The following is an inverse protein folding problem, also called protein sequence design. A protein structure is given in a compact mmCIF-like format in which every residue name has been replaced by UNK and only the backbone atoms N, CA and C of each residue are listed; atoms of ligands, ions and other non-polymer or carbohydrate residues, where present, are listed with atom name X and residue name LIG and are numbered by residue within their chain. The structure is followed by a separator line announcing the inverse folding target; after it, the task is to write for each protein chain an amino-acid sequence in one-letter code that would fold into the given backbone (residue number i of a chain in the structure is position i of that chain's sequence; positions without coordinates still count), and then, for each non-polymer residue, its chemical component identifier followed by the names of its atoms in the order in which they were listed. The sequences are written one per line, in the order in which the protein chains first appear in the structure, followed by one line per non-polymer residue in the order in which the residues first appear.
data_IF_313618533500
#
_entry.id   IF_313618533500
#
_cell.length_a   1.000
_cell.length_b   1.000
_cell.length_c   1.000
_cell.angle_alpha   90.00
_cell.angle_beta   90.00
_cell.angle_gamma   90.00
#
_symmetry.space_group_name_H-M   'P 1'
#
loop_
_entity.id
_entity.type
_entity.pdbx_description
1 polymer ?
#
# COMPACT_ATOMS: atom_id res chain seq x y z
N UNK A 1 -13.65 -10.21 15.16
CA UNK A 1 -13.88 -10.13 14.17
C UNK A 1 -12.77 -10.54 12.55
N UNK A 2 -13.46 -11.66 11.66
CA UNK A 2 -12.72 -11.89 10.83
C UNK A 2 -11.79 -11.05 10.24
N UNK A 3 -12.13 -10.27 9.71
CA UNK A 3 -11.82 -9.07 8.82
C UNK A 3 -10.32 -8.42 9.48
N UNK A 4 -10.61 -8.41 10.53
CA UNK A 4 -9.89 -7.09 11.51
C UNK A 4 -8.32 -8.29 12.29
N UNK A 5 -8.67 -9.82 11.91
CA UNK A 5 -7.81 -10.67 11.46
C UNK A 5 -6.78 -10.61 10.93
N UNK A 6 -7.75 -10.46 9.44
CA UNK A 6 -6.71 -10.96 8.58
C UNK A 6 -5.71 -9.78 8.10
N UNK A 7 -6.39 -8.43 8.93
CA UNK A 7 -5.15 -6.96 8.58
C UNK A 7 -4.57 -7.34 9.79
N UNK A 8 -4.24 -8.01 10.82
CA UNK A 8 -3.54 -7.80 11.63
C UNK A 8 -2.78 -8.40 11.24
N UNK A 9 -3.20 -9.97 10.71
CA UNK A 9 -1.89 -11.03 10.19
C UNK A 9 -0.91 -10.53 9.01
N UNK A 10 -1.62 -9.44 8.21
CA UNK A 10 -0.34 -9.35 7.06
C UNK A 10 -0.01 -7.76 7.86
N UNK A 11 0.06 -7.13 8.65
CA UNK A 11 0.64 -6.33 9.54
C UNK A 11 2.09 -6.97 10.44
N UNK A 12 1.65 -7.81 11.30
CA UNK A 12 2.59 -9.05 11.48
C UNK A 12 3.06 -9.64 10.56
N UNK A 13 2.90 -9.87 10.05
CA UNK A 13 3.80 -10.69 8.76
C UNK A 13 4.58 -10.03 8.27
N UNK A 14 4.62 -8.54 7.72
CA UNK A 14 5.05 -7.22 6.98
C UNK A 14 5.97 -6.92 8.03
N UNK A 15 5.81 -6.80 9.51
CA UNK A 15 7.01 -6.62 10.96
C UNK A 15 8.07 -7.79 10.68
N UNK A 16 7.76 -9.08 11.01
CA UNK A 16 8.80 -9.95 10.90
C UNK A 16 9.43 -10.12 9.52
N UNK A 17 9.24 -9.76 8.54
CA UNK A 17 9.70 -9.45 7.39
C UNK A 17 11.08 -8.22 7.62
N UNK A 18 10.40 -7.60 7.79
CA UNK A 18 11.16 -6.20 8.19
C UNK A 18 12.72 -6.73 9.41
N UNK A 19 11.88 -7.13 10.50
CA UNK A 19 12.75 -7.53 11.51
C UNK A 19 14.07 -8.50 11.02
N UNK A 20 13.64 -9.25 10.26
CA UNK A 20 14.99 -10.22 9.47
C UNK A 20 15.58 -9.84 8.78
N UNK A 21 14.89 -8.90 7.74
CA UNK A 21 15.99 -7.96 6.98
C UNK A 21 16.66 -7.26 7.57
N UNK A 22 16.32 -6.61 8.78
CA UNK A 22 17.50 -5.31 9.84
C UNK A 22 17.97 -6.66 10.84
N UNK A 23 18.16 -7.68 11.05
CA UNK A 23 19.26 -8.75 11.45
C UNK A 23 20.31 -9.04 10.53
N UNK A 24 20.17 -9.05 9.43
CA UNK A 24 20.63 -9.36 8.37
C UNK A 24 21.62 -7.98 7.50
N UNK A 25 20.86 -6.92 7.62
CA UNK A 25 21.09 -5.97 7.03
C UNK A 25 20.59 -4.29 8.02
N UNK A 26 21.50 -3.70 8.68
CA UNK A 26 21.40 -3.00 9.88
C UNK A 26 20.79 -1.70 9.17
N UNK A 27 21.23 -1.46 8.23
CA UNK A 27 21.08 0.20 7.54
C UNK A 27 20.12 0.49 6.56
N UNK A 28 19.11 -0.93 6.43
CA UNK A 28 18.09 -1.18 5.45
C UNK A 28 17.18 -0.29 5.22
N UNK A 29 16.83 0.84 4.38
CA UNK A 29 15.58 1.47 4.43
C UNK A 29 14.58 0.98 3.25
N UNK A 30 13.25 0.51 3.76
CA UNK A 30 12.68 0.14 3.34
C UNK A 30 11.95 0.30 1.53
N UNK A 31 12.32 1.94 1.97
CA UNK A 31 11.35 2.68 0.86
C UNK A 31 12.07 2.94 -0.26
N UNK A 32 13.71 3.18 -0.28
CA UNK A 32 15.19 2.91 -1.19
C UNK A 32 15.59 1.81 -1.20
N UNK A 33 15.66 0.70 -0.71
CA UNK A 33 16.27 -0.33 -0.43
C UNK A 33 15.19 -1.30 -1.43
N UNK A 34 14.13 -1.41 -1.39
CA UNK A 34 13.12 -2.51 -1.80
C UNK A 34 12.12 -1.93 -2.29
N UNK A 35 11.16 -0.98 -1.85
CA UNK A 35 10.15 -0.90 -2.88
C UNK A 35 10.55 0.46 -3.72
N UNK A 36 11.07 0.85 -4.05
CA UNK A 36 11.37 1.69 -4.92
C UNK A 36 12.05 0.69 -6.45
N UNK A 37 12.70 -0.15 -6.13
CA UNK A 37 13.04 -0.80 -7.21
C UNK A 37 12.00 -2.15 -7.33
N UNK A 38 10.83 -2.25 -6.35
CA UNK A 38 9.28 -3.14 -7.06
C UNK A 38 8.94 -2.42 -7.85
N UNK A 39 8.77 -0.84 -7.41
CA UNK A 39 7.68 0.13 -8.13
C UNK A 39 8.14 0.49 -9.16
N UNK A 40 9.49 0.56 -9.88
CA UNK A 40 10.06 0.58 -11.04
C UNK A 40 9.60 -0.68 -11.94
N UNK A 41 10.31 -1.82 -11.42
CA UNK A 41 10.21 -2.84 -12.08
C UNK A 41 8.31 -3.29 -12.69
N UNK A 42 7.59 -2.98 -11.32
CA UNK A 42 6.26 -2.91 -12.06
C UNK A 42 5.32 -2.18 -12.97
N UNK A 43 6.28 -1.05 -13.17
CA UNK A 43 5.99 0.57 -13.96
C UNK A 43 6.62 -0.16 -15.21
N UNK A 44 7.20 -1.08 -15.61
CA UNK A 44 8.09 -1.70 -16.36
C UNK A 44 7.15 -2.72 -17.35
N UNK A 45 6.32 -3.51 -16.34
CA UNK A 45 5.50 -4.66 -16.54
C UNK A 45 3.74 -4.21 -16.52
N UNK A 46 3.76 -3.16 -16.01
CA UNK A 46 2.24 -2.65 -16.05
C UNK A 46 2.26 -1.16 -16.34
N UNK A 47 2.85 -0.84 -17.99
CA UNK A 47 3.14 0.94 -17.69
C UNK A 47 2.15 1.61 -17.73
N UNK A 48 0.78 1.20 -18.03
CA UNK A 48 -0.71 1.80 -18.02
C UNK A 48 -1.02 2.53 -16.49
N UNK A 49 -1.33 3.80 -16.66
CA UNK A 49 -2.04 4.41 -15.64
C UNK A 49 -0.91 4.87 -14.63
N UNK A 50 0.61 4.64 -14.82
CA UNK A 50 1.54 4.89 -14.08
C UNK A 50 2.73 5.19 -14.56
N UNK A 51 3.22 6.61 -13.41
CA UNK A 51 4.69 6.97 -14.28
C UNK A 51 5.60 5.92 -14.50
N UNK A 52 6.60 6.37 -15.24
CA UNK A 52 8.00 5.67 -15.51
C UNK A 52 8.55 4.93 -14.05
N UNK A 53 8.57 5.60 -12.97
CA UNK A 53 9.35 5.00 -11.62
C UNK A 53 8.00 4.52 -10.57
N UNK A 54 6.71 4.45 -11.60
CA UNK A 54 5.83 3.17 -10.39
C UNK A 54 4.93 4.28 -9.58
N UNK A 55 4.12 4.04 -9.32
CA UNK A 55 2.52 4.67 -8.56
C UNK A 55 2.00 3.66 -7.67
N UNK A 56 2.10 2.33 -7.88
CA UNK A 56 1.11 1.21 -7.86
C UNK A 56 1.93 0.30 -7.61
N UNK A 57 1.84 -0.74 -6.40
CA UNK A 57 2.35 -2.07 -6.64
C UNK A 57 1.63 -3.09 -5.83
N UNK A 58 1.05 -4.18 -6.14
CA UNK A 58 0.43 -4.60 -5.07
C UNK A 58 1.76 -5.78 -4.55
N UNK A 59 2.22 -5.69 -3.35
CA UNK A 59 3.11 -6.45 -3.00
C UNK A 59 2.99 -7.81 -2.54
N UNK A 60 3.47 -8.69 -3.00
CA UNK A 60 3.07 -10.28 -2.38
C UNK A 60 4.14 -10.10 -0.93
N UNK A 61 4.43 -10.65 0.46
CA UNK A 61 5.11 -10.57 1.23
C UNK A 61 5.87 -11.72 1.30
N UNK A 62 7.48 -11.66 0.84
CA UNK A 62 7.77 -12.74 0.88
C UNK A 62 7.43 -14.38 2.10
N UNK A 63 7.22 -14.90 1.18
CA UNK A 63 7.42 -16.57 2.03
C UNK A 63 5.80 -16.62 3.30
N UNK A 64 5.07 -15.62 2.47
CA UNK A 64 3.19 -15.78 2.74
C UNK A 64 2.60 -15.54 1.35
N UNK A 65 1.15 -15.85 1.49
CA UNK A 65 0.32 -15.62 0.87
C UNK A 65 -0.77 -14.10 1.26
N UNK A 66 0.09 -13.25 1.72
CA UNK A 66 -0.42 -12.22 1.77
C UNK A 66 -0.12 -10.60 1.27
N UNK A 67 -0.56 -10.31 0.95
CA UNK A 67 -0.38 -9.09 -0.12
C UNK A 67 -0.85 -7.68 0.77
N UNK A 68 0.33 -6.30 0.24
CA UNK A 68 0.26 -5.13 0.83
C UNK A 68 0.35 -4.27 -0.70
N UNK A 69 -1.11 -3.35 -0.29
CA UNK A 69 -0.55 -2.54 -1.79
C UNK A 69 -0.66 -1.09 -1.08
N UNK A 70 0.53 -1.07 -2.24
CA UNK A 70 1.13 -0.09 -2.40
C UNK A 70 0.93 1.18 -3.48
N UNK A 71 0.90 2.02 -3.20
CA UNK A 71 0.43 3.58 -4.04
C UNK A 71 0.73 4.35 -3.93
N UNK A 72 1.12 5.61 -4.77
CA UNK A 72 1.20 6.85 -4.80
C UNK A 72 -0.17 7.70 -4.13
N UNK A 73 -0.20 8.78 -3.46
CA UNK A 73 -1.48 9.32 -3.18
C UNK A 73 -1.22 10.66 -4.44
N UNK A 74 -0.75 11.40 -4.87
CA UNK A 74 -0.66 12.33 -5.98
C UNK A 74 -0.27 13.47 -5.72
N UNK A 75 0.29 13.38 -4.47
CA UNK A 75 0.11 15.07 -3.60
C UNK A 75 1.24 15.11 -2.83
N UNK A 76 1.86 13.57 -2.47
CA UNK A 76 3.35 13.63 -1.64
C UNK A 76 2.81 12.93 -0.25
N UNK A 77 3.67 13.37 0.96
CA UNK A 77 3.02 13.40 2.20
C UNK A 77 1.95 14.15 3.13
N UNK A 78 1.53 13.47 3.74
CA UNK A 78 0.15 14.07 3.99
C UNK A 78 -0.73 13.35 5.15
N UNK A 79 -1.91 13.76 5.99
CA UNK A 79 -2.57 13.12 6.45
C UNK A 79 -3.77 13.04 5.42
N UNK A 80 -4.23 11.56 5.49
CA UNK A 80 -5.59 11.36 4.51
C UNK A 80 -6.32 10.79 5.05
N UNK A 81 -7.64 10.89 4.78
CA UNK A 81 -9.32 10.18 5.20
C UNK A 81 -9.40 8.85 4.67
N UNK A 82 -9.55 7.71 5.66
CA UNK A 82 -9.45 6.46 5.13
C UNK A 82 -11.36 6.26 5.68
N UNK A 83 -11.81 5.48 5.09
CA UNK A 83 -13.22 4.99 5.48
C UNK A 83 -13.32 3.57 4.90
N UNK A 84 -14.02 2.70 5.50
CA UNK A 84 -14.12 1.82 5.19
C UNK A 84 -15.90 2.02 4.92
N UNK A 85 -16.14 1.06 3.33
CA UNK A 85 -17.40 0.77 3.14
C UNK A 85 -18.16 -0.17 3.78
N UNK A 86 -19.15 -1.08 4.13
CA UNK A 86 -20.42 -2.04 4.47
C UNK A 86 -21.21 -2.31 3.63
N UNK A 87 -21.57 -3.25 3.87
CA UNK A 87 -22.38 -3.93 2.97
C UNK A 87 -23.92 -4.24 3.70
N UNK A 88 -24.68 -4.28 3.23
CA UNK A 88 -25.94 -4.51 3.78
C UNK A 88 -25.96 -5.41 5.11
N UNK A 89 -25.38 -6.11 5.41
CA UNK A 89 -25.10 -7.09 6.42
C UNK A 89 -23.88 -6.97 7.27
N UNK A 90 -23.35 -5.65 7.32
CA UNK A 90 -22.30 -4.85 7.89
C UNK A 90 -21.23 -5.57 7.71
N UNK A 91 -20.48 -6.17 6.68
CA UNK A 91 -19.38 -6.54 6.35
C UNK A 91 -18.70 -5.36 5.41
N UNK A 92 -17.12 -5.23 6.27
CA UNK A 92 -16.22 -4.84 5.16
C UNK A 92 -16.38 -5.24 3.40
N UNK A 93 -16.53 -4.25 2.99
CA UNK A 93 -17.03 -4.48 1.58
C UNK A 93 -15.92 -3.81 0.68
N UNK A 94 -15.03 -2.41 1.48
CA UNK A 94 -14.43 -1.78 0.70
C UNK A 94 -13.69 -0.75 1.59
N UNK A 95 -12.49 -0.24 0.89
CA UNK A 95 -11.77 0.56 1.88
C UNK A 95 -11.43 1.87 0.82
N UNK A 96 -12.10 2.95 1.17
CA UNK A 96 -11.94 4.40 0.70
C UNK A 96 -10.81 5.11 1.16
N UNK A 97 -10.02 5.78 0.31
CA UNK A 97 -8.40 6.65 1.20
C UNK A 97 -8.82 7.84 0.06
N UNK A 98 -9.45 8.78 1.10
CA UNK A 98 -9.61 10.22 0.14
C UNK A 98 -8.31 11.78 -0.05
N UNK A 99 -7.71 11.25 -1.48
CA UNK A 99 -6.64 12.17 -1.74
C UNK A 99 -6.42 13.48 -2.02
N UNK A 100 -8.16 13.71 -2.79
CA UNK A 100 -8.53 15.05 -3.68
C UNK A 100 -10.23 14.33 -3.44
N UNK A 101 -10.27 15.99 -3.00
CA UNK A 101 -11.98 16.77 -3.42
C UNK A 101 -12.29 17.19 -4.50
N UNK A 102 -12.60 16.68 -6.22
CA UNK A 102 -12.41 17.16 -6.92
C UNK A 102 -13.56 18.65 -7.23
N UNK A 103 -14.54 18.51 -6.57
CA UNK A 103 -15.41 19.40 -6.63
C UNK A 103 -14.66 20.82 -5.85
N UNK A 104 -14.35 20.59 -5.00
CA UNK A 104 -13.79 21.66 -3.79
C UNK A 104 -12.12 22.41 -4.21
N UNK A 105 -11.49 21.23 -5.00
CA UNK A 105 -10.18 21.82 -5.44
C UNK A 105 -10.55 22.43 -6.95
N UNK A 106 -11.11 22.26 -7.46
CA UNK A 106 -11.24 22.67 -8.73
C UNK A 106 -12.37 23.38 -9.20
N UNK A 107 -13.50 23.75 -8.48
CA UNK A 107 -14.48 24.82 -8.53
C UNK A 107 -13.80 25.89 -7.92
N UNK A 108 -14.33 26.91 -9.07
CA UNK A 108 -13.88 28.26 -8.72
C UNK A 108 -14.65 28.98 -8.21
#
# INVERSE_FOLDING_TARGET
DVESRGLGDVYKRQNLYWEQRLEEEADIDPYNDLFCDLLEENAKEYPKYQREYGDWLNWNIPGTDYHLPIFASGWGDGAYPCYFGYDADGKVCGVYIHFIDIEADYEE
#
